data_IF_413117481187
#
_entry.id   IF_413117481187
#
_cell.length_a   1.000
_cell.length_b   1.000
_cell.length_c   1.000
_cell.angle_alpha   90.00
_cell.angle_beta   90.00
_cell.angle_gamma   90.00
#
_symmetry.space_group_name_H-M   'P 1'
#
loop_
_entity.id
_entity.type
_entity.pdbx_description
1 polymer ?
#
# COMPACT_ATOMS: atom_id res chain seq x y z
N UNK A 1 -3.96 8.32 -1.10
CA UNK A 1 -3.97 8.13 -0.12
C UNK A 1 -2.64 7.66 1.51
N UNK A 2 -2.62 6.27 1.09
CA UNK A 2 -1.52 5.71 1.66
C UNK A 2 0.02 6.24 1.09
N UNK A 3 0.44 6.45 0.31
CA UNK A 3 1.56 7.31 0.03
C UNK A 3 1.58 8.24 0.52
N UNK A 4 0.71 9.70 0.80
CA UNK A 4 1.14 10.44 1.51
C UNK A 4 0.68 10.62 2.74
N UNK A 5 -0.31 9.32 3.55
CA UNK A 5 0.13 8.92 4.98
C UNK A 5 2.01 8.38 4.81
N UNK A 6 2.55 7.34 4.26
CA UNK A 6 3.52 7.25 4.63
C UNK A 6 4.56 8.31 4.84
N UNK A 7 4.41 9.57 3.80
CA UNK A 7 5.10 10.73 3.73
C UNK A 7 5.38 11.24 4.84
N UNK A 8 3.93 11.37 5.51
CA UNK A 8 3.59 12.30 7.02
C UNK A 8 4.01 11.35 8.04
N UNK A 9 4.99 10.56 7.80
CA UNK A 9 5.55 9.46 8.90
C UNK A 9 4.47 8.58 9.52
N UNK A 10 3.60 7.76 8.63
CA UNK A 10 2.61 6.53 9.32
C UNK A 10 3.21 5.38 9.04
N UNK A 11 3.13 4.69 10.24
CA UNK A 11 4.40 3.50 10.36
C UNK A 11 3.85 2.04 10.36
N UNK A 12 1.88 2.62 10.30
CA UNK A 12 0.92 1.17 9.87
C UNK A 12 0.17 1.73 8.59
N UNK A 13 0.16 0.71 7.99
CA UNK A 13 -1.08 0.87 6.68
C UNK A 13 -1.86 -0.17 6.14
N UNK A 14 -3.36 -0.37 6.87
CA UNK A 14 -4.42 -1.08 6.27
C UNK A 14 -4.76 -1.38 4.95
N UNK A 15 -5.00 -1.84 4.34
CA UNK A 15 -5.63 -1.97 2.76
C UNK A 15 -6.47 -3.86 2.77
N UNK A 16 -7.85 -3.43 2.66
CA UNK A 16 -8.39 -4.83 1.97
C UNK A 16 -7.80 -5.42 0.94
N UNK A 17 -7.57 -6.74 0.87
CA UNK A 17 -6.57 -7.76 0.13
C UNK A 17 -7.56 -8.69 -0.90
N UNK A 18 -7.24 -8.22 -2.27
CA UNK A 18 -7.63 -9.80 -3.10
C UNK A 18 -6.95 -10.02 -4.11
N UNK A 19 -7.05 -11.65 -4.75
CA UNK A 19 -6.42 -12.09 -5.78
C UNK A 19 -6.60 -11.31 -6.99
N UNK A 20 -8.15 -10.97 -7.08
CA UNK A 20 -8.62 -10.53 -8.08
C UNK A 20 -10.52 -10.76 -7.75
N UNK A 21 -10.60 -8.95 -8.14
CA UNK A 21 -11.38 -8.09 -7.70
C UNK A 21 -12.70 -8.45 -8.86
N UNK A 22 -12.45 -9.61 -9.82
CA UNK A 22 -13.81 -9.90 -10.27
C UNK A 22 -14.25 -11.17 -9.71
N UNK A 23 -13.95 -11.30 -8.60
CA UNK A 23 -14.29 -12.56 -7.45
C UNK A 23 -15.69 -11.96 -6.97
N UNK A 24 -16.52 -12.86 -6.55
CA UNK A 24 -18.36 -12.59 -5.90
C UNK A 24 -17.90 -12.24 -4.53
N UNK A 25 -18.43 -10.80 -4.58
CA UNK A 25 -18.18 -10.08 -2.98
C UNK A 25 -18.15 -8.81 -2.80
N UNK A 26 -19.18 -7.99 -1.75
CA UNK A 26 -19.18 -7.09 -1.94
C UNK A 26 -17.73 -6.07 -1.79
N UNK A 27 -16.98 -6.49 -0.99
CA UNK A 27 -15.51 -6.20 -0.71
C UNK A 27 -14.64 -6.19 -1.74
N UNK A 28 -14.46 -7.14 -2.77
CA UNK A 28 -13.53 -7.01 -3.76
C UNK A 28 -13.15 -6.24 -4.90
N UNK A 29 -14.68 -5.60 -4.94
CA UNK A 29 -14.33 -4.02 -5.92
C UNK A 29 -13.22 -3.30 -4.78
N UNK A 30 -13.61 -3.26 -4.00
CA UNK A 30 -12.86 -2.22 -3.07
C UNK A 30 -11.51 -2.45 -2.54
N UNK A 31 -11.31 -3.86 -2.88
CA UNK A 31 -9.79 -4.58 -2.54
C UNK A 31 -8.67 -4.21 -3.57
N UNK A 32 -7.74 -4.26 -2.86
CA UNK A 32 -6.46 -4.55 -3.25
C UNK A 32 -5.66 -5.44 -4.29
N UNK A 33 -5.54 -5.56 -5.33
CA UNK A 33 -4.67 -6.66 -5.92
C UNK A 33 -3.36 -7.13 -5.88
N UNK A 34 -2.61 -7.93 -5.89
CA UNK A 34 -1.20 -8.52 -5.69
C UNK A 34 -0.29 -7.47 -6.66
N UNK A 35 -0.27 -7.20 -7.88
CA UNK A 35 0.80 -5.84 -8.43
C UNK A 35 0.52 -4.59 -7.92
N UNK A 36 -0.54 -4.37 -7.85
CA UNK A 36 -0.58 -2.79 -6.81
C UNK A 36 -0.64 -2.85 -5.70
N UNK A 37 -0.74 -4.19 -4.52
CA UNK A 37 0.15 -4.00 -3.51
C UNK A 37 1.70 -4.56 -3.52
N UNK A 38 2.26 -4.86 -3.99
CA UNK A 38 3.77 -4.65 -4.28
C UNK A 38 4.09 -3.77 -4.81
N UNK A 39 3.17 -2.70 -5.67
CA UNK A 39 3.84 -1.43 -5.70
C UNK A 39 3.67 -0.86 -4.64
N UNK A 40 2.55 -0.74 -3.63
CA UNK A 40 2.28 0.20 -2.83
C UNK A 40 3.74 -0.46 -1.82
N UNK A 41 3.91 -1.50 -1.56
CA UNK A 41 5.44 -2.27 -0.47
C UNK A 41 6.52 -1.53 -1.40
N UNK A 42 6.64 -1.28 -2.89
CA UNK A 42 7.77 -1.06 -3.08
C UNK A 42 8.10 0.90 -2.72
N UNK A 43 7.04 1.30 -2.63
CA UNK A 43 6.72 3.15 -3.02
C UNK A 43 6.78 3.39 -1.00
N UNK A 44 6.79 1.95 -0.09
CA UNK A 44 6.91 2.33 1.10
C UNK A 44 9.03 2.12 1.60
N UNK A 45 9.85 1.18 0.69
CA UNK A 45 10.68 1.45 0.25
C UNK A 45 11.10 2.29 -0.02
N UNK A 46 11.09 2.69 -1.16
CA UNK A 46 11.69 4.04 -1.11
C UNK A 46 11.48 5.47 -0.55
N UNK A 47 10.24 6.02 -0.07
CA UNK A 47 9.94 6.42 1.05
C UNK A 47 10.85 6.41 2.53
N UNK A 48 11.31 4.99 2.48
CA UNK A 48 11.94 4.31 3.85
C UNK A 48 13.46 5.25 3.72
N UNK A 49 13.97 4.82 2.52
CA UNK A 49 15.43 5.10 2.27
C UNK A 49 15.77 7.02 1.71
N UNK A 50 14.31 7.73 1.33
CA UNK A 50 14.55 8.74 1.14
C UNK A 50 14.58 9.45 2.25
N UNK A 51 14.08 9.20 3.58
CA UNK A 51 13.39 9.58 4.77
C UNK A 51 14.72 9.46 6.12
N UNK A 52 15.09 8.21 5.90
CA UNK A 52 15.87 6.97 6.41
C UNK A 52 17.75 7.23 6.07
N UNK A 53 17.41 7.96 5.36
CA UNK A 53 19.38 8.31 5.05
C UNK A 53 19.26 9.37 5.65
N UNK A 54 18.88 10.43 6.81
CA UNK A 54 18.86 11.22 7.68
C UNK A 54 19.59 10.57 9.05
N UNK A 55 20.11 9.54 9.07
CA UNK A 55 20.14 9.43 10.76
C UNK A 55 21.78 9.86 10.71
#
# INVERSE_FOLDING_TARGET
>A
ASVVAMSLGARIIEKHFTLDRDLPGPDQICSIEPDKLRLLCKMRDDIEEIFGGGS
#
